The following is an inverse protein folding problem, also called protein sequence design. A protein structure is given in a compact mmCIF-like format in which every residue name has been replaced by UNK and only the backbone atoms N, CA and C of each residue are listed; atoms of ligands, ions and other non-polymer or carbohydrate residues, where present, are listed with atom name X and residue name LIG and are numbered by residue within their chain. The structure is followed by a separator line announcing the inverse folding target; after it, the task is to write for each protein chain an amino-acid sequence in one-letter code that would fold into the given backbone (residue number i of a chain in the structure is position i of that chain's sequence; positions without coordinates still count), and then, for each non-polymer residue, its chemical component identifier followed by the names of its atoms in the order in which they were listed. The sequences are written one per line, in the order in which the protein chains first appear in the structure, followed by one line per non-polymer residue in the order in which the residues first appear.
data_IF_821614040327
#
_entry.id   IF_821614040327
#
_cell.length_a   1.000
_cell.length_b   1.000
_cell.length_c   1.000
_cell.angle_alpha   90.00
_cell.angle_beta   90.00
_cell.angle_gamma   90.00
#
_symmetry.space_group_name_H-M   'P 1'
#
loop_
_entity.id
_entity.type
_entity.pdbx_description
1 polymer ?
#
# COMPACT_ATOMS: atom_id res chain seq x y z
N UNK A 1 36.04 -40.19 -17.40
CA UNK A 1 35.01 -39.32 -17.58
C UNK A 1 35.08 -37.62 -16.32
N UNK A 2 35.83 -36.90 -16.50
CA UNK A 2 35.54 -35.53 -15.88
C UNK A 2 34.54 -34.94 -15.98
N UNK A 3 33.70 -35.21 -15.00
CA UNK A 3 32.23 -34.21 -14.49
C UNK A 3 33.32 -32.39 -14.30
N UNK A 4 33.01 -32.13 -15.09
CA UNK A 4 33.63 -30.27 -14.89
C UNK A 4 32.28 -29.56 -14.34
N UNK A 5 32.93 -28.73 -12.89
CA UNK A 5 31.64 -28.59 -12.12
C UNK A 5 31.88 -27.45 -12.28
N UNK A 6 30.43 -26.28 -12.59
CA UNK A 6 30.24 -24.84 -13.32
C UNK A 6 29.79 -24.36 -12.27
N UNK A 7 30.34 -23.91 -11.06
CA UNK A 7 29.62 -23.05 -10.42
C UNK A 7 28.77 -21.58 -11.27
N UNK A 8 27.48 -22.05 -10.78
CA UNK A 8 26.28 -21.03 -11.12
C UNK A 8 25.81 -20.01 -9.66
N UNK A 9 26.50 -20.25 -9.07
CA UNK A 9 25.97 -19.20 -7.59
C UNK A 9 25.44 -17.99 -8.25
N UNK A 10 26.45 -17.31 -8.31
CA UNK A 10 25.74 -15.67 -8.37
C UNK A 10 25.29 -15.69 -9.57
N UNK A 11 25.48 -15.92 -10.80
CA UNK A 11 24.33 -16.47 -11.45
C UNK A 11 22.65 -16.24 -11.34
N UNK A 12 22.66 -17.40 -10.02
CA UNK A 12 21.73 -18.10 -9.67
C UNK A 12 21.22 -16.84 -8.90
N UNK A 13 21.86 -15.85 -8.12
CA UNK A 13 21.24 -15.00 -7.01
C UNK A 13 21.07 -14.15 -7.72
N UNK A 14 22.00 -13.16 -8.56
CA UNK A 14 21.60 -12.22 -9.26
C UNK A 14 19.84 -12.36 -10.14
N UNK A 15 19.87 -13.50 -10.79
CA UNK A 15 18.73 -13.52 -11.51
C UNK A 15 17.48 -13.65 -10.62
N UNK A 16 17.65 -13.84 -9.18
CA UNK A 16 16.56 -14.33 -8.24
C UNK A 16 16.63 -12.67 -7.88
N UNK A 17 17.46 -11.90 -7.56
CA UNK A 17 17.78 -10.93 -6.82
C UNK A 17 16.59 -9.86 -7.78
N UNK A 18 16.74 -9.66 -8.86
CA UNK A 18 16.13 -8.89 -10.21
C UNK A 18 14.83 -9.44 -10.28
N UNK A 19 14.50 -10.70 -10.13
CA UNK A 19 13.11 -11.24 -10.48
C UNK A 19 12.30 -10.82 -9.17
N UNK A 20 12.89 -10.75 -7.94
CA UNK A 20 12.44 -10.23 -6.72
C UNK A 20 12.47 -8.65 -6.61
N UNK A 21 12.70 -7.82 -7.26
CA UNK A 21 12.77 -6.59 -6.89
C UNK A 21 11.64 -6.50 -8.14
N UNK A 22 11.59 -6.83 -9.86
CA UNK A 22 10.32 -6.60 -10.60
C UNK A 22 8.99 -6.85 -9.82
N UNK A 23 9.23 -8.05 -8.55
CA UNK A 23 7.67 -8.44 -7.95
C UNK A 23 7.44 -7.70 -7.08
N UNK A 24 8.36 -6.66 -6.49
CA UNK A 24 7.96 -5.48 -5.63
C UNK A 24 7.34 -4.53 -6.23
N UNK A 25 7.79 -4.40 -7.48
CA UNK A 25 6.88 -3.41 -8.55
C UNK A 25 5.79 -3.30 -8.65
N UNK A 26 5.51 -5.17 -9.04
CA UNK A 26 3.89 -5.04 -9.35
C UNK A 26 3.27 -4.86 -8.00
N UNK A 27 3.91 -5.74 -6.96
CA UNK A 27 3.16 -5.95 -5.58
C UNK A 27 2.84 -4.43 -5.22
N UNK A 28 3.73 -3.81 -4.99
CA UNK A 28 3.35 -2.39 -4.91
C UNK A 28 2.46 -1.61 -5.79
N UNK A 29 2.74 -1.94 -6.78
CA UNK A 29 1.43 -1.35 -7.65
C UNK A 29 0.12 -1.57 -7.49
N UNK A 30 -0.15 -3.08 -7.26
CA UNK A 30 -1.44 -3.25 -6.98
C UNK A 30 -1.86 -2.86 -5.90
N UNK A 31 -0.71 -3.28 -5.02
CA UNK A 31 -1.93 -2.49 -3.47
C UNK A 31 -1.83 -1.07 -3.61
N UNK A 32 -1.47 -0.04 -4.41
CA UNK A 32 -1.52 1.65 -4.60
C UNK A 32 -2.97 1.73 -5.26
N UNK A 33 -3.21 0.72 -6.59
CA UNK A 33 -4.17 0.14 -7.64
C UNK A 33 -5.31 0.20 -6.98
N UNK A 34 -5.52 -0.84 -5.71
CA UNK A 34 -6.17 -1.37 -4.85
C UNK A 34 -6.69 -0.10 -4.39
N UNK A 35 -5.59 0.38 -3.12
CA UNK A 35 -6.16 1.45 -2.36
C UNK A 35 -6.50 2.76 -3.17
N UNK A 36 -6.28 3.40 -4.41
CA UNK A 36 -6.86 4.06 -4.57
C UNK A 36 -8.14 3.87 -5.05
N UNK A 37 -8.68 2.47 -5.43
CA UNK A 37 -10.26 2.20 -5.99
C UNK A 37 -10.82 1.63 -4.75
N UNK A 38 -10.17 2.10 -3.37
CA UNK A 38 -11.24 1.92 -1.80
C UNK A 38 -11.41 3.32 -1.67
N UNK A 39 -10.45 4.15 -1.94
CA UNK A 39 -10.18 5.60 -1.63
C UNK A 39 -11.77 6.15 -1.81
N UNK A 40 -12.52 7.24 -0.69
CA UNK A 40 -13.31 8.58 -0.98
C UNK A 40 -13.22 9.33 -2.18
N UNK A 41 -13.78 9.71 -3.54
CA UNK A 41 -13.75 10.30 -4.69
C UNK A 41 -14.77 11.76 -4.27
N UNK A 42 -14.24 12.86 -3.85
CA UNK A 42 -14.96 14.33 -4.35
C UNK A 42 -14.09 15.23 -4.98
N UNK A 43 -12.99 15.58 -4.66
CA UNK A 43 -12.04 15.97 -5.75
C UNK A 43 -11.11 15.20 -6.50
N UNK A 44 -10.95 14.21 -5.98
CA UNK A 44 -9.60 13.10 -6.17
C UNK A 44 -8.39 13.21 -5.85
N UNK A 45 -8.18 14.23 -4.89
CA UNK A 45 -6.64 14.49 -4.73
C UNK A 45 -6.24 13.73 -3.63
N UNK A 46 -6.96 12.98 -2.91
CA UNK A 46 -6.49 11.93 -2.47
C UNK A 46 -6.22 10.40 -2.31
N UNK A 47 -7.21 10.53 -3.35
CA UNK A 47 -6.79 8.95 -3.93
C UNK A 47 -5.95 9.51 -4.99
N UNK A 48 -5.37 10.46 -5.31
CA UNK A 48 -4.30 10.93 -6.60
C UNK A 48 -2.95 10.40 -5.75
N UNK A 49 -2.81 11.09 -4.53
CA UNK A 49 -1.67 11.23 -3.69
C UNK A 49 -0.84 9.64 -3.42
N UNK A 50 -1.86 8.43 -3.39
CA UNK A 50 -1.23 7.69 -2.88
C UNK A 50 0.00 7.04 -4.05
N UNK A 51 0.85 6.96 -3.13
CA UNK A 51 2.04 6.06 -4.23
C UNK A 51 2.67 4.89 -3.16
N UNK A 52 3.66 4.21 -4.14
CA UNK A 52 4.12 3.12 -3.82
C UNK A 52 6.27 3.70 -3.86
N UNK A 53 6.46 2.70 -3.12
CA UNK A 53 8.28 3.33 -3.61
C UNK A 53 9.02 1.37 -3.02
N UNK A 54 10.21 1.32 -4.23
CA UNK A 54 10.83 -0.09 -3.94
C UNK A 54 12.10 0.59 -3.32
N UNK A 55 12.20 0.21 -2.06
CA UNK A 55 13.86 0.35 -1.51
C UNK A 55 14.50 -0.62 -1.36
N UNK A 56 15.60 -1.07 -2.67
CA UNK A 56 16.15 -1.87 -2.90
C UNK A 56 17.48 -2.16 -2.37
N UNK A 57 17.07 -2.76 -1.20
CA UNK A 57 18.30 -3.38 -0.19
C UNK A 57 18.96 -4.23 -0.52
N UNK A 58 20.61 -4.35 -0.16
CA UNK A 58 21.33 -5.81 -0.66
C UNK A 58 21.24 -6.96 -0.30
N UNK A 59 20.40 -7.04 0.87
CA UNK A 59 20.16 -8.10 2.12
C UNK A 59 18.46 -8.34 1.68
N UNK A 60 17.75 -6.86 1.75
CA UNK A 60 16.39 -6.77 2.33
C UNK A 60 16.00 -5.83 1.31
N UNK A 61 15.46 -6.43 0.30
CA UNK A 61 14.24 -5.60 -0.02
C UNK A 61 12.86 -5.05 -0.17
N UNK A 62 12.68 -3.99 0.16
CA UNK A 62 11.46 -3.70 0.48
C UNK A 62 10.60 -2.49 -0.23
N UNK A 63 8.94 -3.07 0.08
CA UNK A 63 8.25 -1.83 -0.63
C UNK A 63 7.25 -1.19 0.67
N UNK A 64 7.05 0.46 0.28
CA UNK A 64 5.91 0.91 1.18
C UNK A 64 5.46 1.61 0.36
N UNK A 65 3.98 1.66 0.60
CA UNK A 65 2.79 2.34 -0.42
C UNK A 65 1.95 2.92 1.19
N UNK A 66 2.12 3.96 0.35
CA UNK A 66 1.34 5.33 1.48
C UNK A 66 0.96 6.97 0.61
N UNK A 67 0.66 7.76 1.23
CA UNK A 67 0.72 9.27 0.77
C UNK A 67 0.80 9.87 1.52
N UNK A 68 1.11 11.21 1.01
CA UNK A 68 1.82 12.37 1.70
C UNK A 68 0.38 13.43 2.33
N UNK A 69 -0.44 13.31 1.69
CA UNK A 69 -1.75 14.01 2.62
C UNK A 69 -2.77 13.79 3.90
N UNK A 70 -3.00 14.32 4.46
CA UNK A 70 -3.24 13.98 5.99
C UNK A 70 -4.63 13.68 5.46
N UNK A 71 -5.78 14.02 5.30
CA UNK A 71 -6.18 13.28 4.39
C UNK A 71 -6.41 11.84 4.10
N UNK A 72 -5.40 11.24 4.36
CA UNK A 72 -5.23 9.99 3.98
C UNK A 72 -5.12 9.15 5.11
N UNK A 73 -4.49 10.22 6.32
CA UNK A 73 -4.26 9.66 7.41
C UNK A 73 -6.32 9.65 8.33
N UNK A 74 -6.68 10.35 7.83
CA UNK A 74 -8.15 10.44 8.61
C UNK A 74 -8.87 9.82 7.50
N UNK A 75 -8.78 8.95 6.56
CA UNK A 75 -9.67 8.11 5.79
C UNK A 75 -8.96 6.89 6.45
N UNK A 76 -8.07 6.56 6.58
CA UNK A 76 -7.72 5.33 7.30
C UNK A 76 -8.25 4.71 8.65
N UNK A 77 -7.99 6.25 9.74
CA UNK A 77 -8.05 5.81 11.45
C UNK A 77 -9.46 6.88 11.65
N UNK A 78 -10.08 7.78 10.66
CA UNK A 78 -11.14 8.23 11.12
C UNK A 78 -11.01 9.39 12.05
N UNK A 79 -12.00 10.10 12.18
CA UNK A 79 -11.78 11.41 13.46
C UNK A 79 -13.02 12.07 14.22
N UNK A 80 -12.93 12.73 15.32
CA UNK A 80 -13.77 12.86 15.94
C UNK A 80 -14.70 11.45 16.67
N UNK A 81 -15.97 11.02 17.21
CA UNK A 81 -16.55 10.33 17.67
C UNK A 81 -15.95 8.83 16.39
N UNK A 82 -15.53 9.07 15.21
CA UNK A 82 -15.66 7.71 14.54
C UNK A 82 -14.31 7.28 14.45
N UNK A 83 -13.24 8.12 15.72
CA UNK A 83 -12.15 7.77 15.24
C UNK A 83 -11.88 6.37 15.47
N UNK A 84 -11.14 5.16 15.31
CA UNK A 84 -11.22 4.18 15.28
C UNK A 84 -11.08 3.30 16.34
N UNK A 85 -9.50 4.21 17.43
CA UNK A 85 -8.84 4.01 18.02
C UNK A 85 -10.07 4.63 19.38
N UNK A 86 -11.39 4.99 19.37
CA UNK A 86 -11.97 6.33 20.88
C UNK A 86 -11.28 7.34 20.49
N UNK A 87 -10.08 7.52 20.26
CA UNK A 87 -9.34 8.53 21.06
C UNK A 87 -9.80 10.06 20.60
N UNK A 88 -10.91 10.29 19.34
CA UNK A 88 -11.26 11.43 18.74
C UNK A 88 -12.35 12.05 20.05
N UNK A 89 -12.08 13.19 19.62
CA UNK A 89 -13.37 14.20 20.25
C UNK A 89 -14.84 13.65 20.22
N UNK A 90 -15.11 13.94 21.41
CA UNK A 90 -16.21 13.35 21.41
C UNK A 90 -18.02 14.92 21.40
N UNK A 91 -18.83 14.66 20.91
CA UNK A 91 -19.86 15.65 20.88
C UNK A 91 -19.85 16.40 20.08
N UNK A 92 -19.72 15.67 18.91
CA UNK A 92 -19.04 16.59 17.32
C UNK A 92 -18.81 18.14 17.61
N UNK A 93 -18.78 18.89 16.69
CA UNK A 93 -18.67 20.46 16.25
C UNK A 93 -19.06 21.20 15.19
N UNK A 94 -19.36 22.19 15.09
CA UNK A 94 -20.00 22.75 14.23
C UNK A 94 -18.27 23.73 13.32
N UNK A 95 -18.74 23.55 11.82
CA UNK A 95 -17.72 24.80 11.02
C UNK A 95 -18.73 25.19 10.11
N UNK A 96 -18.48 26.14 9.94
CA UNK A 96 -18.33 27.17 8.34
C UNK A 96 -18.02 26.62 7.57
N UNK A 97 -18.43 26.28 6.42
CA UNK A 97 -18.07 25.53 5.26
C UNK A 97 -17.72 26.49 4.35
N UNK A 98 -16.25 26.40 3.21
CA UNK A 98 -16.00 27.40 2.49
C UNK A 98 -16.72 27.53 1.00
N UNK A 99 -17.29 26.13 0.95
CA UNK A 99 -17.97 26.09 -0.45
C UNK A 99 -19.06 26.49 -0.39
N UNK A 100 -19.79 26.87 0.25
CA UNK A 100 -21.21 27.45 0.31
C UNK A 100 -21.36 28.58 1.52
N UNK A 101 -20.31 28.75 2.33
CA UNK A 101 -21.23 29.59 3.58
C UNK A 101 -21.74 29.54 4.65
N UNK A 102 -22.66 28.12 4.38
CA UNK A 102 -23.09 27.45 5.44
C UNK A 102 -22.26 27.06 6.80
N UNK A 103 -23.23 26.65 8.02
CA UNK A 103 -22.75 25.94 8.97
C UNK A 103 -23.35 24.60 9.20
N UNK A 104 -22.25 23.60 9.62
CA UNK A 104 -22.71 22.05 9.38
C UNK A 104 -21.69 21.50 11.04
N UNK A 105 -22.78 20.91 11.63
CA UNK A 105 -22.61 20.48 12.47
C UNK A 105 -22.19 18.60 12.12
N UNK A 106 -20.64 18.00 12.34
CA UNK A 106 -20.25 16.82 12.13
C UNK A 106 -20.18 16.28 13.26
N UNK A 107 -19.60 14.60 13.52
CA UNK A 107 -19.38 14.28 14.25
C UNK A 107 -17.51 13.63 13.84
N UNK A 108 -17.20 14.30 12.82
CA UNK A 108 -16.23 13.70 12.45
C UNK A 108 -16.14 12.60 11.16
N UNK A 109 -14.91 12.64 10.60
CA UNK A 109 -14.94 12.01 9.06
C UNK A 109 -14.63 10.10 9.73
N UNK A 110 -15.77 8.86 9.03
CA UNK A 110 -15.38 8.19 9.27
C UNK A 110 -14.53 7.58 8.48
N UNK A 111 -13.97 5.99 9.46
CA UNK A 111 -12.73 5.70 8.63
C UNK A 111 -13.50 4.27 7.52
N UNK A 112 -12.62 5.19 6.21
CA UNK A 112 -12.86 3.67 5.29
C UNK A 112 -11.40 2.47 5.05
N UNK A 113 -10.58 3.18 5.64
CA UNK A 113 -9.41 2.17 5.86
C UNK A 113 -9.06 1.49 4.93
N UNK A 114 -8.88 2.47 2.83
CA UNK A 114 -8.60 2.20 2.00
C UNK A 114 -7.01 1.15 1.93
N UNK A 115 -6.03 1.47 2.57
CA UNK A 115 -4.51 0.91 2.15
C UNK A 115 -5.00 -0.57 3.43
N UNK A 116 -5.76 -0.72 4.61
CA UNK A 116 -5.43 -1.94 5.26
C UNK A 116 -6.39 -3.00 4.55
N UNK A 117 -7.29 -2.36 4.26
CA UNK A 117 -8.70 -3.02 3.18
C UNK A 117 -7.58 -3.98 2.44
N UNK A 118 -6.87 -2.55 1.33
CA UNK A 118 -6.28 -2.97 -0.19
C UNK A 118 -4.75 -4.21 0.92
N UNK A 119 -4.31 -4.01 1.06
CA UNK A 119 -3.49 -4.77 1.86
C UNK A 119 -3.91 -5.91 2.41
N UNK A 120 -4.86 -6.32 3.19
CA UNK A 120 -5.48 -7.26 3.43
C UNK A 120 -5.92 -8.55 2.40
N UNK A 121 -6.37 -7.72 1.10
CA UNK A 121 -6.86 -8.62 -0.22
C UNK A 121 -6.34 -8.54 -0.83
N UNK A 122 -5.12 -8.00 -0.91
CA UNK A 122 -3.72 -8.57 -2.01
C UNK A 122 -2.69 -8.70 -1.38
N UNK A 123 -2.48 -9.23 0.01
CA UNK A 123 -1.41 -9.79 0.89
C UNK A 123 -1.48 -11.74 0.65
N UNK A 124 -2.82 -11.95 0.24
CA UNK A 124 -2.53 -13.79 0.06
C UNK A 124 -2.24 -13.80 -1.40
N UNK A 125 -2.92 -12.76 -2.40
CA UNK A 125 -2.11 -12.87 -3.43
C UNK A 125 -0.79 -12.82 -4.16
N UNK A 126 -0.38 -11.84 -3.44
CA UNK A 126 1.30 -11.31 -3.52
C UNK A 126 1.99 -12.71 -2.85
N UNK A 127 1.73 -12.95 -1.98
CA UNK A 127 2.33 -14.59 -1.39
C UNK A 127 2.69 -15.60 -2.05
N UNK A 128 1.36 -15.69 -3.12
CA UNK A 128 1.27 -16.91 -4.19
C UNK A 128 2.29 -16.59 -5.36
N UNK A 129 2.57 -15.10 -5.59
CA UNK A 129 2.85 -14.73 -6.64
C UNK A 129 4.29 -15.04 -6.39
N UNK A 130 4.70 -14.49 -5.26
CA UNK A 130 6.32 -14.76 -5.35
C UNK A 130 6.80 -15.69 -4.88
N UNK A 131 5.83 -16.92 -4.69
CA UNK A 131 6.60 -18.76 -4.92
C UNK A 131 6.54 -18.85 -6.03
N UNK A 132 5.38 -18.43 -6.68
CA UNK A 132 5.43 -18.88 -8.65
C UNK A 132 7.03 -17.67 -9.45
N UNK A 133 7.21 -16.31 -8.75
CA UNK A 133 8.34 -16.17 -9.87
C UNK A 133 9.73 -16.40 -8.52
N UNK A 134 10.34 -17.29 -7.87
CA UNK A 134 10.77 -17.73 -7.60
C UNK A 134 11.20 -19.13 -8.21
N UNK A 135 9.76 -20.01 -8.39
CA UNK A 135 9.82 -21.11 -8.99
C UNK A 135 10.33 -21.35 -10.30
N UNK A 136 9.95 -19.92 -10.96
CA UNK A 136 9.94 -19.53 -12.59
C UNK A 136 11.70 -19.09 -12.72
N UNK A 137 12.58 -18.23 -11.78
CA UNK A 137 14.04 -17.64 -11.61
C UNK A 137 14.65 -18.91 -11.47
N UNK A 138 14.39 -20.18 -10.66
CA UNK A 138 15.28 -21.05 -10.48
C UNK A 138 15.39 -22.50 -11.31
N UNK A 139 14.63 -22.01 -12.60
CA UNK A 139 14.30 -22.72 -13.83
C UNK A 139 13.48 -24.05 -13.64
N UNK A 140 12.04 -24.09 -13.69
CA UNK A 140 11.00 -25.13 -13.24
C UNK A 140 11.68 -26.37 -13.74
#
# INVERSE_FOLDING_TARGET
MSVEFTDNTAKIKAALSEGVIGFLHEAGGEIQAQTQRNSRVDTGQTKGSYKYMVDEGKDESTVAVGSDIENAIWEEFGTGEYALHGDGRKGGWVYKSKKDGKFYHTYGKTPRQPLTKAFQSVAPKIKKQLVNVIKQNLGG
#
